data_IF_028103882490
#
_entry.id   IF_028103882490
#
_cell.length_a   1.000
_cell.length_b   1.000
_cell.length_c   1.000
_cell.angle_alpha   90.00
_cell.angle_beta   90.00
_cell.angle_gamma   90.00
#
_symmetry.space_group_name_H-M   'P 1'
#
loop_
_entity.id
_entity.type
_entity.pdbx_description
1 polymer ?
2 non-polymer ?
3 non-polymer ?
4 non-polymer ?
5 non-polymer ?
6 water ?
#
# COMPACT_ATOMS: atom_id res chain seq x y z
N UNK A 5 23.83 23.76 0.66
CA UNK A 5 23.97 22.77 -0.45
C UNK A 5 25.44 22.47 -0.76
N UNK A 6 25.90 21.20 -0.59
CA UNK A 6 25.01 20.12 -0.13
C UNK A 6 24.78 20.17 1.38
N UNK A 7 23.79 19.40 1.84
CA UNK A 7 23.59 19.12 3.25
C UNK A 7 24.91 18.67 3.86
N UNK A 8 25.24 19.12 5.09
CA UNK A 8 26.49 18.67 5.73
C UNK A 8 26.48 17.17 6.05
N UNK A 9 25.34 16.50 5.91
CA UNK A 9 25.23 15.07 6.20
C UNK A 9 25.35 14.27 4.90
N UNK A 10 25.15 14.91 3.74
CA UNK A 10 24.91 14.12 2.56
C UNK A 10 26.21 13.38 2.18
N UNK A 11 26.05 12.08 1.87
CA UNK A 11 27.17 11.28 1.43
C UNK A 11 26.68 10.11 0.59
N UNK A 12 27.31 9.92 -0.59
CA UNK A 12 27.00 8.80 -1.48
C UNK A 12 25.50 8.74 -1.79
N UNK A 13 24.85 9.89 -1.90
CA UNK A 13 23.39 9.91 -2.09
C UNK A 13 23.07 10.62 -3.41
N UNK A 14 22.75 9.85 -4.44
CA UNK A 14 22.64 10.44 -5.77
C UNK A 14 21.35 11.25 -5.91
N UNK A 15 21.34 12.40 -6.64
CA UNK A 15 20.10 13.14 -6.88
C UNK A 15 18.98 12.30 -7.47
N UNK A 16 19.30 11.32 -8.34
CA UNK A 16 18.24 10.49 -8.91
C UNK A 16 17.58 9.64 -7.82
N UNK A 17 18.36 9.20 -6.81
CA UNK A 17 17.83 8.40 -5.70
C UNK A 17 16.90 9.29 -4.86
N UNK A 18 17.34 10.52 -4.61
CA UNK A 18 16.56 11.49 -3.83
C UNK A 18 15.20 11.73 -4.51
N UNK A 19 15.21 11.91 -5.84
CA UNK A 19 13.94 12.12 -6.53
C UNK A 19 13.06 10.87 -6.51
N UNK A 20 13.63 9.68 -6.74
CA UNK A 20 12.87 8.44 -6.73
C UNK A 20 12.25 8.19 -5.36
N UNK A 21 12.93 8.59 -4.28
CA UNK A 21 12.36 8.46 -2.94
C UNK A 21 11.16 9.38 -2.81
N UNK A 22 11.29 10.61 -3.34
CA UNK A 22 10.14 11.51 -3.32
C UNK A 22 8.93 10.89 -4.08
N UNK A 23 9.16 10.22 -5.22
CA UNK A 23 8.07 9.61 -5.95
C UNK A 23 7.46 8.47 -5.14
N UNK A 24 8.32 7.71 -4.44
CA UNK A 24 7.82 6.59 -3.66
C UNK A 24 6.98 7.08 -2.48
N UNK A 25 7.39 8.19 -1.86
CA UNK A 25 6.59 8.78 -0.77
C UNK A 25 5.18 9.08 -1.26
N UNK A 26 5.07 9.69 -2.44
CA UNK A 26 3.76 9.97 -3.00
C UNK A 26 2.97 8.68 -3.25
N UNK A 27 3.62 7.66 -3.79
CA UNK A 27 2.89 6.42 -4.06
C UNK A 27 2.38 5.79 -2.75
N UNK A 28 3.18 5.81 -1.67
CA UNK A 28 2.73 5.19 -0.43
C UNK A 28 1.56 6.00 0.16
N UNK A 29 1.62 7.33 0.05
CA UNK A 29 0.52 8.17 0.51
C UNK A 29 -0.74 7.89 -0.30
N UNK A 30 -0.57 7.66 -1.60
CA UNK A 30 -1.68 7.31 -2.47
C UNK A 30 -2.28 5.97 -2.05
N UNK A 31 -1.42 4.98 -1.79
CA UNK A 31 -1.93 3.70 -1.31
C UNK A 31 -2.71 3.88 -0.01
N UNK A 32 -2.20 4.69 0.94
CA UNK A 32 -2.93 4.93 2.18
C UNK A 32 -4.33 5.43 1.85
N UNK A 33 -4.43 6.33 0.86
CA UNK A 33 -5.73 6.94 0.55
C UNK A 33 -6.70 5.96 -0.10
N UNK A 34 -6.18 5.08 -0.97
CA UNK A 34 -7.00 4.03 -1.55
C UNK A 34 -7.59 3.16 -0.43
N UNK A 35 -6.74 2.75 0.50
CA UNK A 35 -7.26 1.88 1.55
C UNK A 35 -8.24 2.62 2.47
N UNK A 36 -8.05 3.93 2.67
CA UNK A 36 -9.00 4.68 3.48
C UNK A 36 -10.37 4.69 2.79
N UNK A 37 -10.37 4.92 1.48
CA UNK A 37 -11.60 4.88 0.70
C UNK A 37 -12.27 3.53 0.86
N UNK A 38 -11.50 2.48 0.73
CA UNK A 38 -12.08 1.13 0.87
C UNK A 38 -12.67 0.94 2.26
N UNK A 39 -11.94 1.34 3.30
CA UNK A 39 -12.42 1.13 4.66
C UNK A 39 -13.82 1.73 4.81
N UNK A 40 -14.03 2.95 4.30
CA UNK A 40 -15.32 3.59 4.58
C UNK A 40 -16.39 3.14 3.57
N UNK A 41 -16.02 2.45 2.49
CA UNK A 41 -17.00 1.77 1.65
C UNK A 41 -17.66 0.64 2.47
N UNK A 42 -16.85 -0.08 3.25
CA UNK A 42 -17.39 -1.26 3.93
C UNK A 42 -18.25 -0.90 5.14
N UNK A 43 -18.26 0.36 5.59
CA UNK A 43 -19.15 0.76 6.66
C UNK A 43 -20.38 1.53 6.16
N UNK A 44 -20.62 1.53 4.85
CA UNK A 44 -21.87 2.05 4.34
C UNK A 44 -23.02 1.17 4.84
N UNK A 45 -24.19 1.79 4.99
CA UNK A 45 -25.34 1.05 5.52
C UNK A 45 -25.78 -0.06 4.56
N UNK A 46 -25.42 0.07 3.28
CA UNK A 46 -25.77 -0.93 2.27
C UNK A 46 -24.62 -1.87 1.93
N UNK A 47 -23.61 -1.90 2.81
CA UNK A 47 -22.52 -2.86 2.67
C UNK A 47 -22.34 -3.52 4.04
N UNK A 48 -22.00 -2.71 5.06
CA UNK A 48 -22.10 -3.13 6.47
C UNK A 48 -21.28 -4.39 6.76
N UNK A 49 -20.00 -4.36 6.37
CA UNK A 49 -19.07 -5.44 6.70
C UNK A 49 -17.93 -4.81 7.49
N UNK A 50 -18.14 -4.74 8.83
CA UNK A 50 -17.29 -3.94 9.68
C UNK A 50 -15.87 -4.53 9.78
N UNK A 51 -15.72 -5.85 9.61
CA UNK A 51 -14.36 -6.40 9.67
C UNK A 51 -13.57 -6.15 8.38
N UNK A 52 -14.25 -6.11 7.21
CA UNK A 52 -13.59 -5.57 6.01
C UNK A 52 -13.15 -4.14 6.27
N UNK A 53 -14.03 -3.32 6.85
CA UNK A 53 -13.69 -1.92 7.12
C UNK A 53 -12.43 -1.85 7.98
N UNK A 54 -12.37 -2.61 9.10
CA UNK A 54 -11.25 -2.57 10.03
C UNK A 54 -9.98 -3.03 9.31
N UNK A 55 -10.12 -4.04 8.46
CA UNK A 55 -8.98 -4.58 7.72
C UNK A 55 -8.34 -3.49 6.84
N UNK A 56 -9.18 -2.81 6.09
CA UNK A 56 -8.65 -1.81 5.16
C UNK A 56 -8.12 -0.60 5.91
N UNK A 57 -8.76 -0.23 7.01
CA UNK A 57 -8.29 0.91 7.79
C UNK A 57 -6.91 0.60 8.32
N UNK A 58 -6.69 -0.63 8.82
CA UNK A 58 -5.37 -1.01 9.29
C UNK A 58 -4.34 -0.92 8.15
N UNK A 59 -4.71 -1.39 6.95
CA UNK A 59 -3.82 -1.32 5.80
C UNK A 59 -3.51 0.15 5.52
N UNK A 60 -4.51 1.04 5.64
CA UNK A 60 -4.30 2.46 5.34
C UNK A 60 -3.25 3.06 6.26
N UNK A 61 -3.39 2.73 7.55
CA UNK A 61 -2.45 3.22 8.55
C UNK A 61 -1.05 2.68 8.31
N UNK A 62 -0.94 1.44 7.85
CA UNK A 62 0.37 0.88 7.56
C UNK A 62 1.05 1.63 6.42
N UNK A 63 0.28 1.98 5.38
CA UNK A 63 0.86 2.69 4.26
C UNK A 63 1.38 4.07 4.70
N UNK A 64 0.62 4.77 5.55
CA UNK A 64 1.10 6.05 6.09
C UNK A 64 2.44 5.85 6.81
N UNK A 65 2.55 4.78 7.60
CA UNK A 65 3.82 4.46 8.25
C UNK A 65 4.93 4.27 7.22
N UNK A 66 4.63 3.56 6.11
CA UNK A 66 5.63 3.32 5.07
C UNK A 66 6.09 4.64 4.47
N UNK A 67 5.13 5.55 4.25
CA UNK A 67 5.48 6.86 3.71
C UNK A 67 6.39 7.65 4.64
N UNK A 68 6.06 7.63 5.92
CA UNK A 68 6.79 8.36 6.94
C UNK A 68 8.22 7.85 7.07
N UNK A 69 8.41 6.54 6.95
CA UNK A 69 9.74 5.97 7.06
C UNK A 69 10.61 6.44 5.89
N UNK A 70 10.02 6.58 4.69
CA UNK A 70 10.75 7.16 3.57
C UNK A 70 11.07 8.64 3.77
N UNK A 71 10.14 9.37 4.38
CA UNK A 71 10.42 10.77 4.67
C UNK A 71 11.56 10.89 5.67
N UNK A 72 11.58 10.02 6.70
CA UNK A 72 12.68 10.02 7.63
C UNK A 72 13.99 9.66 6.93
N UNK A 73 13.95 8.69 6.00
CA UNK A 73 15.15 8.33 5.24
C UNK A 73 15.67 9.53 4.45
N UNK A 74 14.76 10.27 3.79
CA UNK A 74 15.17 11.47 3.04
C UNK A 74 15.94 12.41 3.96
N UNK A 75 15.39 12.68 5.15
CA UNK A 75 16.08 13.58 6.08
C UNK A 75 17.41 12.99 6.58
N UNK A 76 17.43 11.70 6.90
CA UNK A 76 18.63 11.07 7.44
C UNK A 76 19.78 11.18 6.44
N UNK A 77 19.46 11.06 5.13
CA UNK A 77 20.48 11.08 4.09
C UNK A 77 20.79 12.49 3.59
N UNK A 78 20.01 13.50 4.02
CA UNK A 78 20.34 14.87 3.63
C UNK A 78 19.64 15.30 2.34
N UNK A 79 18.66 14.49 1.90
CA UNK A 79 17.85 14.90 0.77
C UNK A 79 16.72 15.82 1.24
N UNK A 80 15.95 16.33 0.27
CA UNK A 80 14.90 17.28 0.60
C UNK A 80 13.57 16.70 0.13
N UNK A 81 12.66 16.55 1.09
CA UNK A 81 11.32 16.08 0.77
C UNK A 81 10.61 17.09 -0.14
N UNK A 82 10.00 16.56 -1.20
CA UNK A 82 9.18 17.39 -2.07
C UNK A 82 7.87 16.64 -2.26
N UNK A 83 6.83 17.18 -1.64
CA UNK A 83 5.54 16.53 -1.69
C UNK A 83 4.76 16.96 -2.93
N UNK A 84 3.88 16.07 -3.35
CA UNK A 84 3.00 16.38 -4.49
C UNK A 84 1.57 16.08 -4.09
N UNK A 85 0.60 16.47 -4.95
CA UNK A 85 -0.78 16.14 -4.65
C UNK A 85 -0.94 14.61 -4.48
N UNK A 86 -1.83 14.22 -3.56
CA UNK A 86 -2.20 12.80 -3.41
C UNK A 86 -3.46 12.60 -4.25
N UNK A 87 -3.35 11.85 -5.35
CA UNK A 87 -4.49 11.69 -6.24
C UNK A 87 -5.60 10.90 -5.57
N UNK A 88 -6.86 11.25 -5.88
CA UNK A 88 -7.96 10.47 -5.33
C UNK A 88 -7.93 9.04 -5.89
N UNK A 89 -8.46 8.06 -5.15
CA UNK A 89 -8.58 6.70 -5.68
C UNK A 89 -9.44 6.61 -6.93
N UNK A 90 -9.35 5.44 -7.60
CA UNK A 90 -10.04 5.14 -8.85
C UNK A 90 -11.56 5.07 -8.70
N UNK A 91 -12.05 4.77 -7.48
CA UNK A 91 -13.47 4.54 -7.19
C UNK A 91 -13.82 5.03 -5.78
N UNK A 92 -15.07 5.45 -5.55
CA UNK A 92 -15.61 5.56 -4.20
C UNK A 92 -16.38 4.28 -3.87
N UNK A 93 -17.09 3.77 -4.87
CA UNK A 93 -17.87 2.54 -4.81
C UNK A 93 -16.95 1.37 -5.23
N UNK A 94 -16.61 0.52 -4.26
CA UNK A 94 -15.67 -0.57 -4.52
C UNK A 94 -16.40 -1.89 -4.83
N UNK A 95 -17.74 -1.85 -4.93
CA UNK A 95 -18.57 -2.86 -5.60
C UNK A 95 -18.82 -4.10 -4.71
N UNK A 96 -17.76 -4.65 -4.11
CA UNK A 96 -17.89 -5.88 -3.30
C UNK A 96 -16.60 -6.12 -2.52
N UNK A 97 -16.71 -6.97 -1.49
CA UNK A 97 -15.49 -7.39 -0.78
C UNK A 97 -14.45 -8.02 -1.73
N UNK A 98 -14.90 -8.91 -2.64
CA UNK A 98 -13.94 -9.50 -3.58
C UNK A 98 -13.28 -8.44 -4.47
N UNK A 99 -14.09 -7.51 -5.00
CA UNK A 99 -13.50 -6.54 -5.91
C UNK A 99 -12.48 -5.68 -5.17
N UNK A 100 -12.78 -5.27 -3.93
CA UNK A 100 -11.84 -4.45 -3.18
C UNK A 100 -10.55 -5.23 -2.96
N UNK A 101 -10.67 -6.51 -2.57
CA UNK A 101 -9.47 -7.28 -2.35
C UNK A 101 -8.65 -7.44 -3.64
N UNK A 102 -9.32 -7.65 -4.78
CA UNK A 102 -8.58 -7.72 -6.04
C UNK A 102 -7.89 -6.39 -6.38
N UNK A 103 -8.56 -5.27 -6.11
CA UNK A 103 -7.94 -3.98 -6.40
C UNK A 103 -6.75 -3.75 -5.47
N UNK A 104 -6.89 -4.17 -4.22
CA UNK A 104 -5.80 -4.03 -3.25
C UNK A 104 -4.60 -4.88 -3.68
N UNK A 105 -4.84 -6.11 -4.16
CA UNK A 105 -3.73 -6.94 -4.63
C UNK A 105 -3.01 -6.27 -5.81
N UNK A 106 -3.76 -5.71 -6.78
CA UNK A 106 -3.14 -5.02 -7.91
C UNK A 106 -2.32 -3.80 -7.43
N UNK A 107 -2.87 -3.04 -6.47
CA UNK A 107 -2.19 -1.87 -5.93
C UNK A 107 -0.89 -2.30 -5.26
N UNK A 108 -0.92 -3.37 -4.46
CA UNK A 108 0.30 -3.81 -3.80
C UNK A 108 1.34 -4.30 -4.82
N UNK A 109 0.94 -4.96 -5.90
CA UNK A 109 1.90 -5.41 -6.89
C UNK A 109 2.50 -4.19 -7.61
N UNK A 110 1.66 -3.18 -7.82
CA UNK A 110 2.17 -1.97 -8.49
C UNK A 110 3.19 -1.27 -7.60
N UNK A 111 2.89 -1.16 -6.30
CA UNK A 111 3.82 -0.53 -5.36
C UNK A 111 5.10 -1.36 -5.29
N UNK A 112 4.96 -2.69 -5.35
CA UNK A 112 6.12 -3.55 -5.30
C UNK A 112 7.02 -3.31 -6.51
N UNK A 113 6.42 -3.20 -7.69
CA UNK A 113 7.19 -2.94 -8.91
C UNK A 113 7.97 -1.63 -8.75
N UNK A 114 7.33 -0.60 -8.16
CA UNK A 114 8.02 0.66 -7.96
C UNK A 114 9.21 0.47 -6.98
N UNK A 115 8.99 -0.30 -5.92
CA UNK A 115 10.09 -0.53 -4.96
C UNK A 115 11.24 -1.29 -5.63
N UNK A 116 10.90 -2.27 -6.47
CA UNK A 116 11.96 -3.01 -7.17
C UNK A 116 12.73 -2.09 -8.12
N UNK A 117 12.04 -1.16 -8.79
CA UNK A 117 12.73 -0.19 -9.65
C UNK A 117 13.62 0.73 -8.81
N UNK A 118 13.14 1.11 -7.61
CA UNK A 118 13.96 1.95 -6.73
C UNK A 118 15.20 1.19 -6.28
N UNK A 119 15.05 -0.11 -5.99
CA UNK A 119 16.19 -0.89 -5.52
C UNK A 119 17.21 -1.03 -6.65
N UNK A 120 16.69 -1.22 -7.87
CA UNK A 120 17.55 -1.29 -9.03
C UNK A 120 18.31 0.02 -9.23
N UNK A 121 17.64 1.16 -9.03
CA UNK A 121 18.37 2.42 -9.18
C UNK A 121 19.43 2.55 -8.09
N UNK A 122 19.07 2.22 -6.84
CA UNK A 122 20.03 2.29 -5.76
C UNK A 122 21.25 1.39 -6.02
N UNK A 123 21.05 0.19 -6.58
CA UNK A 123 22.16 -0.69 -6.96
C UNK A 123 23.03 -0.02 -8.03
N UNK A 124 22.37 0.55 -9.05
CA UNK A 124 23.06 1.20 -10.15
C UNK A 124 23.92 2.35 -9.64
N UNK A 125 23.45 3.06 -8.61
CA UNK A 125 24.19 4.20 -8.06
C UNK A 125 25.14 3.80 -6.94
N UNK A 126 25.33 2.50 -6.70
CA UNK A 126 26.24 2.02 -5.66
C UNK A 126 25.85 2.57 -4.29
N UNK A 127 24.54 2.52 -3.98
CA UNK A 127 24.07 3.01 -2.67
C UNK A 127 23.60 1.84 -1.81
N UNK A 128 24.51 1.15 -1.11
CA UNK A 128 24.11 -0.05 -0.38
C UNK A 128 23.24 0.28 0.82
N UNK A 129 23.41 1.48 1.40
CA UNK A 129 22.51 1.85 2.51
C UNK A 129 21.06 1.87 2.03
N UNK A 130 20.84 2.48 0.86
CA UNK A 130 19.48 2.58 0.34
C UNK A 130 18.97 1.18 -0.04
N UNK A 131 19.83 0.36 -0.66
CA UNK A 131 19.46 -1.02 -0.98
C UNK A 131 19.02 -1.77 0.28
N UNK A 132 19.83 -1.68 1.34
CA UNK A 132 19.54 -2.35 2.60
C UNK A 132 18.23 -1.83 3.19
N UNK A 133 18.02 -0.51 3.12
CA UNK A 133 16.79 0.07 3.69
C UNK A 133 15.56 -0.55 3.04
N UNK A 134 15.56 -0.62 1.71
CA UNK A 134 14.40 -1.19 1.00
C UNK A 134 14.26 -2.68 1.33
N UNK A 135 15.38 -3.41 1.36
CA UNK A 135 15.33 -4.83 1.66
C UNK A 135 14.79 -5.07 3.09
N UNK A 136 15.24 -4.25 4.03
CA UNK A 136 14.94 -4.53 5.43
C UNK A 136 13.50 -4.15 5.76
N UNK A 137 13.03 -3.02 5.20
CA UNK A 137 11.75 -2.49 5.66
C UNK A 137 10.62 -2.59 4.63
N UNK A 138 10.94 -2.90 3.37
CA UNK A 138 9.93 -2.79 2.33
C UNK A 138 9.70 -4.10 1.59
N UNK A 139 10.79 -4.75 1.14
CA UNK A 139 10.55 -5.78 0.12
C UNK A 139 9.86 -6.98 0.75
N UNK A 140 10.24 -7.39 1.97
CA UNK A 140 9.61 -8.59 2.53
C UNK A 140 8.18 -8.24 2.95
N UNK A 141 7.98 -7.02 3.48
CA UNK A 141 6.63 -6.63 3.89
C UNK A 141 5.69 -6.65 2.68
N UNK A 142 6.19 -6.24 1.52
CA UNK A 142 5.35 -6.21 0.35
C UNK A 142 4.99 -7.63 -0.10
N UNK A 143 5.97 -8.56 -0.04
CA UNK A 143 5.73 -9.94 -0.44
C UNK A 143 4.67 -10.54 0.48
N UNK A 144 4.76 -10.26 1.80
CA UNK A 144 3.80 -10.81 2.76
C UNK A 144 2.40 -10.27 2.47
N UNK A 145 2.30 -8.96 2.16
CA UNK A 145 1.02 -8.33 1.91
C UNK A 145 0.38 -8.92 0.66
N UNK A 146 1.20 -9.12 -0.39
CA UNK A 146 0.68 -9.66 -1.63
C UNK A 146 0.16 -11.09 -1.39
N UNK A 147 0.93 -11.87 -0.61
CA UNK A 147 0.49 -13.25 -0.35
C UNK A 147 -0.82 -13.26 0.44
N UNK A 148 -0.95 -12.41 1.48
CA UNK A 148 -2.17 -12.34 2.28
C UNK A 148 -3.39 -11.98 1.42
N UNK A 149 -3.23 -10.96 0.56
CA UNK A 149 -4.32 -10.55 -0.30
C UNK A 149 -4.65 -11.65 -1.31
N UNK A 150 -3.63 -12.33 -1.84
CA UNK A 150 -3.87 -13.44 -2.75
C UNK A 150 -4.71 -14.52 -2.07
N UNK A 151 -4.37 -14.81 -0.82
CA UNK A 151 -5.08 -15.83 -0.04
C UNK A 151 -6.54 -15.41 0.11
N UNK A 152 -6.76 -14.11 0.46
CA UNK A 152 -8.12 -13.63 0.68
C UNK A 152 -8.93 -13.70 -0.62
N UNK A 153 -8.35 -13.25 -1.74
CA UNK A 153 -9.03 -13.33 -3.02
C UNK A 153 -9.42 -14.80 -3.30
N UNK A 154 -8.47 -15.73 -3.13
CA UNK A 154 -8.77 -17.13 -3.43
C UNK A 154 -9.99 -17.62 -2.64
N UNK A 155 -9.99 -17.36 -1.32
CA UNK A 155 -11.08 -17.86 -0.48
C UNK A 155 -12.40 -17.25 -0.93
N UNK A 156 -12.40 -15.94 -1.19
CA UNK A 156 -13.66 -15.32 -1.60
C UNK A 156 -14.17 -15.89 -2.93
N UNK A 157 -13.24 -16.13 -3.87
CA UNK A 157 -13.66 -16.68 -5.16
C UNK A 157 -14.24 -18.09 -4.94
N UNK A 158 -13.54 -18.93 -4.18
CA UNK A 158 -13.97 -20.31 -3.95
C UNK A 158 -15.34 -20.33 -3.27
N UNK A 159 -15.54 -19.41 -2.34
CA UNK A 159 -16.78 -19.35 -1.56
C UNK A 159 -17.97 -18.88 -2.41
N UNK A 160 -17.70 -18.30 -3.59
CA UNK A 160 -18.74 -17.89 -4.52
C UNK A 160 -19.02 -16.39 -4.50
N UNK A 161 -18.13 -15.58 -3.90
CA UNK A 161 -18.27 -14.13 -3.98
C UNK A 161 -18.15 -13.65 -5.44
N UNK A 162 -18.80 -12.53 -5.84
CA UNK A 162 -19.61 -11.72 -4.94
C UNK A 162 -21.10 -12.08 -4.87
N UNK A 163 -21.55 -13.01 -5.73
CA UNK A 163 -22.98 -13.22 -5.86
C UNK A 163 -23.54 -14.12 -4.76
N UNK A 164 -22.72 -15.04 -4.22
CA UNK A 164 -23.25 -15.96 -3.22
C UNK A 164 -23.52 -15.16 -1.97
N UNK A 165 -24.75 -15.30 -1.47
CA UNK A 165 -25.26 -14.43 -0.43
C UNK A 165 -24.49 -14.56 0.88
N UNK A 166 -23.92 -15.75 1.18
CA UNK A 166 -23.28 -15.94 2.48
C UNK A 166 -21.78 -15.66 2.44
N UNK A 167 -21.17 -15.59 1.26
CA UNK A 167 -19.70 -15.70 1.18
C UNK A 167 -18.99 -14.53 1.85
N UNK A 168 -19.33 -13.29 1.43
CA UNK A 168 -18.65 -12.14 2.03
C UNK A 168 -18.93 -12.03 3.53
N UNK A 169 -20.18 -12.34 3.95
CA UNK A 169 -20.54 -12.27 5.35
C UNK A 169 -19.72 -13.28 6.17
N UNK A 170 -19.63 -14.53 5.68
CA UNK A 170 -18.92 -15.55 6.44
C UNK A 170 -17.43 -15.22 6.48
N UNK A 171 -16.89 -14.71 5.36
CA UNK A 171 -15.48 -14.33 5.35
C UNK A 171 -15.21 -13.20 6.34
N UNK A 172 -16.09 -12.18 6.32
CA UNK A 172 -16.04 -11.07 7.28
C UNK A 172 -15.95 -11.57 8.73
N UNK A 173 -16.82 -12.53 9.09
CA UNK A 173 -17.04 -12.92 10.47
C UNK A 173 -16.15 -14.08 10.89
N UNK A 174 -15.37 -14.66 9.97
CA UNK A 174 -14.41 -15.68 10.35
C UNK A 174 -12.99 -15.21 10.11
N UNK A 175 -12.60 -15.04 8.84
CA UNK A 175 -11.21 -14.72 8.50
C UNK A 175 -10.82 -13.34 9.01
N UNK A 176 -11.70 -12.34 8.80
CA UNK A 176 -11.29 -11.00 9.17
C UNK A 176 -11.69 -10.66 10.61
N UNK A 177 -12.40 -11.59 11.26
CA UNK A 177 -12.88 -11.36 12.61
C UNK A 177 -11.96 -11.97 13.67
X LIG B 1 -19.26 -19.73 12.47
X LIG C 1 3.40 0.42 1.30
X LIG D 1 0.99 -1.91 0.70
X LIG E 1 -1.17 22.11 -7.87
X LIG F 1 -0.85 -5.28 6.44
X LIG G 1 1.35 -0.20 12.17
X LIG H 1 3.43 -1.09 11.12
X LIG I 1 0.66 -4.14 11.43
X LIG J 1 21.36 -6.96 1.51
X LIG K 1 19.92 -7.20 4.83
X LIG L 1 22.68 -6.76 -1.53
X LIG M 1 1.86 -0.34 -0.85
X LIG M 1 0.77 -0.67 -1.29
X LIG N 1 -20.44 -20.28 10.36
X LIG O 1 26.26 12.76 -2.16
X LIG P 1 -7.55 -15.98 3.46
X LIG Q 1 -23.98 -18.79 -0.20
X LIG R 1 3.79 8.43 -8.70
#
# INVERSE_FOLDING_TARGET
MPAAGPSRVRQNFHPDSEAAINRQINLELYASYVYLSMAYYFSRDDVALNNFSRYFLHQSREETEHAEKLMRLQNQRGGRIRLQDIKKPEQDDWESGLHAMECALLLEKNVNQSLLELHALASDKGDPHLCDFLETYYLNEQVKSIKELGDHVHNLVKMGAPDAGLAEYLFDTHTLGNENKQN
FE2 FE
FE2 FE
FE2 FE
FE2 FE
FE2 FE
FE2 FE
FE2 FE
FE2 FE
FE2 FE
FE2 FE
FE2 FE
OXY O1 O2
CL CL
CL CL
CL CL
CL CL
MG MG
#
